data_IF_428886116322
#
_entry.id   IF_428886116322
#
_cell.length_a   1.000
_cell.length_b   1.000
_cell.length_c   1.000
_cell.angle_alpha   90.00
_cell.angle_beta   90.00
_cell.angle_gamma   90.00
#
_symmetry.space_group_name_H-M   'P 1'
#
loop_
_entity.id
_entity.type
_entity.pdbx_description
1 polymer ?
#
# COMPACT_ATOMS: atom_id res chain seq x y z
N UNK A 1 -10.20 0.49 -10.64
CA UNK A 1 -8.81 -1.01 -10.96
C UNK A 1 -8.56 -0.59 -9.71
N UNK A 2 -8.10 -2.10 -9.97
CA UNK A 2 -6.84 -2.46 -8.33
C UNK A 2 -5.30 -3.17 -8.98
N UNK A 3 -4.71 -2.77 -8.19
CA UNK A 3 -3.20 -3.16 -8.66
C UNK A 3 -2.45 -3.85 -7.78
N UNK A 4 -1.58 -4.71 -8.01
CA UNK A 4 -0.70 -5.40 -7.22
C UNK A 4 0.66 -5.62 -7.58
N UNK A 5 1.79 -5.64 -6.31
CA UNK A 5 2.98 -6.68 -7.37
C UNK A 5 3.14 -8.14 -7.49
N UNK A 6 3.97 -7.93 -8.21
CA UNK A 6 4.32 -9.82 -8.74
C UNK A 6 5.41 -9.97 -8.34
N UNK A 7 6.85 -9.50 -7.87
CA UNK A 7 7.59 -9.81 -7.67
C UNK A 7 8.28 -9.75 -6.08
N UNK A 8 7.92 -10.27 -5.24
CA UNK A 8 8.01 -10.65 -3.46
C UNK A 8 9.68 -10.79 -3.35
N UNK A 9 10.53 -11.06 -4.23
CA UNK A 9 11.89 -11.15 -3.93
C UNK A 9 12.69 -10.16 -3.53
N UNK A 10 12.28 -8.78 -3.80
CA UNK A 10 12.82 -7.45 -2.97
C UNK A 10 11.74 -6.95 -2.81
N UNK A 11 10.75 -6.97 -1.41
CA UNK A 11 9.81 -6.37 -0.79
C UNK A 11 10.09 -5.04 -0.33
N UNK A 12 11.05 -4.61 -0.31
CA UNK A 12 11.35 -2.77 -0.05
C UNK A 12 11.40 -2.16 -1.41
N UNK A 13 12.04 -2.99 -2.61
CA UNK A 13 11.71 -2.03 -4.35
C UNK A 13 10.06 -2.50 -4.71
N UNK A 14 9.77 -3.41 -3.92
CA UNK A 14 7.90 -3.49 -4.48
C UNK A 14 6.99 -2.47 -3.76
N UNK A 15 8.18 -2.06 -2.60
CA UNK A 15 6.79 -1.02 -1.79
C UNK A 15 7.25 0.20 -2.51
N UNK A 16 8.36 0.49 -2.93
CA UNK A 16 9.10 1.78 -3.58
C UNK A 16 8.10 1.75 -4.69
N UNK A 17 7.85 0.83 -5.60
CA UNK A 17 7.25 0.44 -7.11
C UNK A 17 5.65 1.32 -6.78
N UNK A 18 4.92 0.33 -5.34
CA UNK A 18 3.59 0.40 -5.07
C UNK A 18 3.47 2.15 -4.87
N UNK A 19 4.08 2.82 -4.03
CA UNK A 19 3.98 4.17 -3.91
C UNK A 19 4.18 5.20 -4.90
N UNK A 20 4.76 4.70 -6.01
CA UNK A 20 5.36 5.54 -7.01
C UNK A 20 4.54 5.38 -8.30
N UNK A 21 3.49 4.11 -8.50
CA UNK A 21 2.42 3.75 -9.05
C UNK A 21 1.26 4.99 -7.92
N UNK A 22 1.16 4.39 -6.71
CA UNK A 22 -0.13 4.92 -6.45
C UNK A 22 -0.22 7.06 -6.79
N UNK A 23 1.58 7.40 -6.37
CA UNK A 23 1.78 8.60 -6.81
C UNK A 23 1.37 9.15 -8.24
N UNK A 24 1.84 8.14 -9.23
CA UNK A 24 1.23 8.63 -10.80
C UNK A 24 -0.29 8.73 -10.83
N UNK A 25 -1.06 7.48 -10.26
CA UNK A 25 -2.26 7.68 -10.20
C UNK A 25 -3.00 8.72 -9.59
N UNK A 26 -2.86 9.34 -8.59
CA UNK A 26 -3.88 10.33 -8.02
C UNK A 26 -3.08 11.18 -6.94
N UNK A 27 -3.41 12.82 -6.65
CA UNK A 27 -2.98 13.71 -5.78
C UNK A 27 -3.10 13.35 -4.41
N UNK A 28 -4.12 12.08 -4.19
CA UNK A 28 -4.06 11.89 -2.76
C UNK A 28 -3.77 10.24 -2.66
N UNK A 29 -2.83 9.89 -1.81
CA UNK A 29 -2.31 8.49 -1.62
C UNK A 29 -2.58 8.38 0.05
N UNK A 30 -3.47 7.55 0.37
CA UNK A 30 -3.17 6.64 1.44
C UNK A 30 -2.51 5.32 2.07
N UNK A 31 -2.01 5.25 2.90
CA UNK A 31 -0.78 4.49 3.14
C UNK A 31 -1.70 4.08 4.37
N UNK A 32 -1.98 2.51 4.51
CA UNK A 32 -2.41 2.03 5.32
C UNK A 32 -1.67 1.33 5.88
N UNK A 33 -1.54 0.69 7.38
CA UNK A 33 -0.72 0.11 8.08
C UNK A 33 -1.64 -1.64 8.53
N UNK A 34 -1.24 -2.60 8.20
CA UNK A 34 -2.32 -3.67 8.34
C UNK A 34 -2.20 -3.70 10.15
N UNK A 35 -1.27 -3.92 10.97
CA UNK A 35 -1.72 -4.21 12.69
C UNK A 35 -1.23 -3.10 13.07
N UNK A 36 0.02 -2.36 13.16
CA UNK A 36 0.70 -1.56 14.08
C UNK A 36 1.55 -0.48 13.30
N UNK A 37 0.94 0.46 13.73
CA UNK A 37 1.99 1.82 12.75
C UNK A 37 3.74 1.25 13.51
N UNK A 38 3.95 0.84 14.72
CA UNK A 38 5.27 0.64 14.55
C UNK A 38 5.37 -0.73 14.19
N UNK A 39 5.36 -1.37 13.74
CA UNK A 39 6.00 -2.80 13.11
C UNK A 39 6.83 -1.51 11.59
N UNK A 40 5.46 -1.34 11.05
CA UNK A 40 6.14 -1.17 9.67
C UNK A 40 6.84 0.26 9.36
N UNK A 41 6.99 1.08 10.68
CA UNK A 41 7.52 2.31 10.36
C UNK A 41 9.20 2.05 10.41
N UNK A 42 9.96 1.20 11.10
CA UNK A 42 11.59 0.68 10.41
C UNK A 42 11.59 0.59 8.96
N UNK A 43 10.36 -0.03 8.13
CA UNK A 43 10.64 -0.31 6.85
C UNK A 43 10.34 0.94 5.83
N UNK A 44 9.00 1.00 6.54
CA UNK A 44 8.44 2.44 5.95
C UNK A 44 9.80 3.35 5.66
N UNK A 45 10.61 3.64 7.11
CA UNK A 45 11.83 4.37 6.71
C UNK A 45 13.50 4.49 5.86
N UNK A 46 13.40 2.73 5.92
CA UNK A 46 13.92 2.32 4.66
C UNK A 46 13.64 2.45 3.15
N UNK A 47 12.53 2.49 2.98
CA UNK A 47 12.11 2.57 1.93
C UNK A 47 11.51 3.98 1.53
N UNK A 48 10.78 5.27 2.39
CA UNK A 48 10.92 6.71 1.73
C UNK A 48 11.61 7.60 2.27
N UNK A 49 12.56 6.79 3.31
CA UNK A 49 12.86 8.09 4.32
C UNK A 49 12.90 8.27 5.63
N UNK A 50 13.52 8.37 6.42
CA UNK A 50 13.34 8.33 7.75
C UNK A 50 12.34 9.94 8.11
N UNK A 51 12.89 10.99 7.22
CA UNK A 51 12.79 12.48 7.30
C UNK A 51 11.17 12.46 7.22
N UNK A 52 10.65 12.02 5.89
CA UNK A 52 9.07 12.18 5.51
C UNK A 52 8.47 11.15 6.52
N UNK A 53 9.18 9.92 6.81
CA UNK A 53 7.81 8.87 7.75
C UNK A 53 7.72 9.81 9.28
N UNK A 54 8.54 9.84 9.29
CA UNK A 54 9.09 10.41 10.75
C UNK A 54 7.75 11.89 10.94
N UNK A 55 7.72 12.55 9.42
CA UNK A 55 6.51 13.82 9.90
C UNK A 55 5.49 13.15 9.13
N UNK A 56 5.09 12.24 8.65
CA UNK A 56 3.81 11.64 7.98
C UNK A 56 3.51 10.92 9.43
N UNK A 57 4.18 10.42 10.57
CA UNK A 57 3.19 9.69 11.47
C UNK A 57 3.14 10.68 12.37
N UNK A 58 3.48 12.05 12.35
CA UNK A 58 3.15 13.32 12.94
C UNK A 58 2.02 13.89 13.00
N UNK A 59 2.20 14.05 11.42
CA UNK A 59 0.81 14.74 11.08
C UNK A 59 0.21 13.99 10.54
N UNK A 60 -0.10 12.67 10.56
CA UNK A 60 -0.70 11.77 9.74
C UNK A 60 -1.21 12.24 8.22
N UNK A 61 -1.03 13.51 8.13
CA UNK A 61 -1.58 14.10 6.66
C UNK A 61 0.18 15.14 5.79
N UNK A 62 0.68 14.72 5.01
CA UNK A 62 1.95 15.35 4.82
C UNK A 62 1.86 15.63 3.06
N UNK A 63 1.95 16.98 2.69
CA UNK A 63 1.42 17.64 1.30
C UNK A 63 2.87 17.36 0.81
N UNK A 64 3.04 17.02 -0.47
CA UNK A 64 4.54 16.94 -1.04
C UNK A 64 4.34 17.54 -2.22
N UNK A 65 5.46 18.53 -2.38
CA UNK A 65 5.53 19.20 -4.38
C UNK A 65 6.56 18.60 -4.64
N UNK A 66 6.68 18.12 -5.85
CA UNK A 66 7.14 17.54 -6.92
C UNK A 66 7.90 18.70 -7.86
N UNK A 67 9.23 18.16 -8.55
CA UNK A 67 9.52 19.03 -9.01
C UNK A 67 8.91 19.72 -10.45
N UNK A 68 7.91 18.78 -11.05
CA UNK A 68 6.95 19.44 -11.93
C UNK A 68 5.90 20.03 -11.64
N UNK A 69 5.88 20.44 -10.44
CA UNK A 69 4.66 21.59 -9.32
C UNK A 69 3.60 20.72 -8.83
N UNK A 70 3.49 19.02 -9.52
CA UNK A 70 2.58 18.68 -9.29
C UNK A 70 2.19 18.24 -7.32
N UNK A 71 1.13 18.35 -6.98
CA UNK A 71 1.49 17.99 -5.44
C UNK A 71 0.74 16.68 -5.22
N UNK A 72 1.38 16.21 -4.65
CA UNK A 72 0.57 14.69 -3.85
C UNK A 72 0.15 14.89 -2.12
N UNK A 73 -0.39 14.49 -2.21
CA UNK A 73 -1.00 14.29 -0.20
C UNK A 73 -0.39 12.99 0.20
N UNK A 74 0.11 12.42 0.86
CA UNK A 74 0.15 11.44 1.46
C UNK A 74 -0.53 11.07 2.82
N UNK A 75 -1.54 10.51 3.11
CA UNK A 75 -2.28 9.96 4.33
C UNK A 75 -1.90 8.64 4.79
N UNK A 76 -1.74 8.67 6.39
CA UNK A 76 -1.36 7.86 7.10
C UNK A 76 -3.09 6.83 7.72
N UNK A 77 -3.27 5.99 7.50
CA UNK A 77 -4.36 5.22 8.45
C UNK A 77 -3.78 3.48 8.76
N UNK A 78 -4.63 3.29 9.94
CA UNK A 78 -4.37 1.51 10.02
C UNK A 78 -5.36 1.78 9.95
N UNK A 79 -5.66 -0.07 9.38
CA UNK A 79 -7.19 -0.54 9.52
C UNK A 79 -8.20 0.04 10.05
N UNK A 80 -8.31 0.44 11.33
CA UNK A 80 -8.92 0.43 12.87
C UNK A 80 -9.26 2.71 12.83
N UNK A 81 -8.54 2.78 12.24
CA UNK A 81 -8.55 4.78 12.58
C UNK A 81 -9.19 4.90 11.40
N UNK A 82 -10.22 6.19 11.50
CA UNK A 82 -10.94 6.81 10.68
C UNK A 82 -10.22 8.00 9.93
N UNK A 83 -9.54 8.03 8.74
CA UNK A 83 -9.13 8.75 7.89
C UNK A 83 -9.74 9.84 7.33
N UNK A 84 -8.98 11.28 6.93
CA UNK A 84 -9.65 12.27 6.37
C UNK A 84 -9.13 11.96 5.15
N UNK A 85 -8.55 10.88 4.83
CA UNK A 85 -8.60 10.62 2.91
C UNK A 85 -9.97 10.91 1.91
N UNK A 86 -9.42 12.04 1.61
CA UNK A 86 -10.45 12.48 0.56
C UNK A 86 -10.87 11.21 -0.46
N UNK A 87 -10.27 10.37 -1.01
CA UNK A 87 -10.22 9.38 -1.90
C UNK A 87 -9.17 9.42 -2.79
N UNK A 88 -8.50 8.24 -3.92
CA UNK A 88 -7.80 8.04 -4.52
C UNK A 88 -7.11 6.89 -4.41
N UNK A 89 -5.64 6.87 -4.27
CA UNK A 89 -5.38 5.72 -3.90
C UNK A 89 -4.69 5.43 -2.53
N UNK A 90 -5.12 3.66 -2.38
CA UNK A 90 -4.58 3.08 -0.85
C UNK A 90 -3.70 2.29 -1.29
N UNK A 91 -2.64 2.37 -0.87
CA UNK A 91 -1.40 1.57 -1.02
C UNK A 91 -1.44 0.73 0.63
N UNK A 92 -1.50 -0.81 0.26
CA UNK A 92 -1.27 -1.56 1.52
C UNK A 92 -0.03 -2.72 1.49
N UNK A 93 1.48 -2.16 2.07
CA UNK A 93 2.79 -2.78 2.43
C UNK A 93 1.94 -3.83 2.96
N UNK A 94 2.60 -5.07 2.45
CA UNK A 94 3.33 -6.23 3.01
C UNK A 94 1.37 -6.56 3.64
N UNK A 95 0.67 -6.60 2.80
CA UNK A 95 -0.77 -6.78 3.24
C UNK A 95 -1.20 -7.86 3.49
N UNK A 96 -2.17 -8.72 4.36
CA UNK A 96 -2.78 -9.85 4.20
C UNK A 96 -4.08 -9.29 3.23
N UNK A 97 -4.46 -10.97 3.08
CA UNK A 97 -5.71 -10.94 2.23
C UNK A 97 -6.90 -10.13 2.97
N UNK A 98 -7.14 -10.42 4.17
CA UNK A 98 -7.98 -9.48 5.08
C UNK A 98 -7.84 -8.10 5.07
N UNK A 99 -6.38 -7.36 5.06
CA UNK A 99 -6.09 -6.28 5.18
C UNK A 99 -6.68 -5.69 3.97
N UNK A 100 -6.41 -6.38 2.88
CA UNK A 100 -6.89 -5.78 1.19
C UNK A 100 -8.35 -5.92 1.34
N UNK A 101 -9.21 -7.15 1.84
CA UNK A 101 -10.60 -7.06 2.17
C UNK A 101 -11.44 -5.75 2.58
N UNK A 102 -10.74 -5.63 3.38
CA UNK A 102 -11.24 -4.12 4.54
C UNK A 102 -10.88 -2.87 3.85
N UNK A 103 -9.84 -2.87 3.55
CA UNK A 103 -9.02 -1.92 2.48
C UNK A 103 -10.33 -1.56 1.70
N UNK A 104 -10.55 -2.68 0.47
CA UNK A 104 -11.50 -2.37 -0.74
C UNK A 104 -13.49 -1.67 -0.10
N UNK A 105 -13.31 -2.42 1.08
CA UNK A 105 -14.66 -1.97 1.52
C UNK A 105 -14.65 -0.95 2.22
N UNK A 106 -13.74 -0.29 2.61
CA UNK A 106 -13.69 0.85 3.42
C UNK A 106 -13.78 2.10 2.47
N UNK A 107 -12.75 2.16 1.56
CA UNK A 107 -12.30 2.74 0.38
C UNK A 107 -13.01 2.31 -0.95
N UNK A 108 -14.35 1.89 -1.03
CA UNK A 108 -14.93 1.27 -2.51
C UNK A 108 -14.58 2.10 -3.89
N UNK A 109 -14.34 3.46 -3.55
CA UNK A 109 -14.28 4.62 -4.92
C UNK A 109 -12.79 4.67 -5.06
N UNK A 110 -11.89 4.41 -3.89
CA UNK A 110 -10.52 4.34 -4.33
C UNK A 110 -9.81 3.11 -5.01
N UNK A 111 -9.06 3.77 -6.05
CA UNK A 111 -7.55 2.31 -6.29
C UNK A 111 -7.25 1.78 -5.00
N UNK A 112 -7.12 0.52 -5.19
CA UNK A 112 -5.79 -0.61 -3.99
C UNK A 112 -4.48 -0.53 -5.15
N UNK A 113 -3.31 -0.64 -4.63
CA UNK A 113 -2.46 -0.74 -4.63
C UNK A 113 -1.55 -1.68 -3.46
N UNK A 114 -1.74 -3.16 -3.78
CA UNK A 114 -1.00 -4.15 -2.98
C UNK A 114 -0.03 -4.56 -2.90
N UNK A 115 1.04 -4.49 -1.78
CA UNK A 115 2.06 -5.75 -1.93
C UNK A 115 1.88 -6.45 -1.05
N UNK A 116 2.00 -8.33 -1.41
CA UNK A 116 1.50 -8.99 -0.51
C UNK A 116 2.46 -9.26 0.23
N UNK A 117 2.12 -10.08 1.51
CA UNK A 117 3.04 -10.41 2.46
C UNK A 117 4.25 -11.31 2.35
N UNK A 118 3.46 -12.34 1.83
CA UNK A 118 3.86 -13.92 1.39
C UNK A 118 3.44 -13.84 0.08
N UNK A 119 3.98 -15.25 -0.59
CA UNK A 119 5.12 -14.85 -1.92
C UNK A 119 4.41 -16.13 -2.82
N UNK A 120 4.16 -15.86 -4.02
CA UNK A 120 3.39 -17.03 -5.02
C UNK A 120 4.40 -18.15 -5.06
N UNK A 121 6.07 -17.80 -4.94
CA UNK A 121 6.72 -18.89 -4.92
C UNK A 121 7.43 -19.60 -3.35
N UNK A 122 6.73 -19.15 -2.36
CA UNK A 122 6.96 -18.94 -0.96
C UNK A 122 7.04 -20.90 -0.81
N UNK A 123 7.62 -21.16 -0.49
CA UNK A 123 7.76 -22.72 -0.26
C UNK A 123 6.97 -23.35 0.93
N UNK A 124 6.13 -21.97 1.68
CA UNK A 124 6.32 -22.68 3.14
C UNK A 124 4.39 -22.87 3.38
N UNK A 125 3.99 -22.59 2.21
CA UNK A 125 2.08 -23.10 2.04
C UNK A 125 2.11 -23.31 0.45
N UNK A 126 1.88 -24.36 -0.68
CA UNK A 126 1.95 -24.72 -1.27
C UNK A 126 0.70 -23.84 -2.41
N UNK A 127 0.41 -24.19 -3.93
CA UNK A 127 0.30 -23.42 -4.75
C UNK A 127 -1.63 -23.13 -4.01
N UNK A 128 -1.68 -21.63 -4.46
CA UNK A 128 -2.82 -21.43 -3.92
C UNK A 128 -2.90 -20.73 -2.92
N UNK A 129 -2.17 -20.87 -1.30
CA UNK A 129 -2.00 -21.02 -0.40
C UNK A 129 -1.76 -19.09 -0.26
N UNK A 130 -0.52 -18.56 -1.11
CA UNK A 130 -0.50 -17.34 -0.51
C UNK A 130 -1.46 -15.92 -1.15
N UNK A 131 -1.21 -14.88 -0.26
CA UNK A 131 -1.81 -14.06 -0.77
C UNK A 131 -2.24 -13.20 -1.92
N UNK A 132 -1.13 -12.82 -2.78
CA UNK A 132 -1.25 -12.90 -3.94
C UNK A 132 -2.31 -14.12 -4.95
N UNK A 133 -2.25 -14.88 -4.97
CA UNK A 133 -2.74 -15.99 -5.76
C UNK A 133 -4.62 -15.73 -5.26
N UNK A 134 -4.07 -15.68 -3.82
CA UNK A 134 -5.53 -15.79 -3.10
C UNK A 134 -6.60 -14.53 -3.38
N UNK A 135 -5.54 -13.40 -3.76
CA UNK A 135 -6.49 -12.12 -4.23
C UNK A 135 -6.81 -11.97 -5.48
N UNK A 136 -5.73 -12.58 -7.00
CA UNK A 136 -6.11 -12.84 -7.87
C UNK A 136 -7.68 -13.16 -8.55
N UNK A 137 -8.30 -14.84 -7.51
CA UNK A 137 -9.09 -15.40 -7.05
C UNK A 137 -10.14 -14.75 -7.38
N UNK A 138 -10.14 -13.85 -6.09
CA UNK A 138 -11.14 -12.61 -5.85
C UNK A 138 -11.61 -11.42 -6.49
N UNK A 139 -10.33 -11.19 -7.24
CA UNK A 139 -10.42 -10.00 -8.33
C UNK A 139 -9.85 -10.20 -9.42
N UNK A 140 -10.07 -10.72 -10.12
CA UNK A 140 -9.45 -11.48 -11.53
C UNK A 140 -9.41 -10.45 -12.48
N UNK A 141 -9.79 -9.04 -12.26
CA UNK A 141 -9.84 -8.40 -12.95
C UNK A 141 -8.55 -6.62 -12.47
N UNK A 142 -7.64 -7.46 -11.84
CA UNK A 142 -6.91 -6.77 -10.96
C UNK A 142 -5.71 -6.70 -12.02
N UNK A 143 -4.55 -5.66 -11.67
CA UNK A 143 -3.97 -5.26 -13.14
C UNK A 143 -2.53 -5.39 -12.22
N UNK A 144 -1.68 -6.47 -12.75
CA UNK A 144 -0.45 -6.08 -12.40
C UNK A 144 0.45 -4.82 -13.06
N UNK A 145 1.49 -4.54 -12.34
CA UNK A 145 2.28 -3.44 -12.34
C UNK A 145 4.18 -3.79 -12.41
#
# INVERSE_FOLDING_TARGET
>A
MQYHSINPGDRDLELQRAIQKATSLADHVLLVSPSSIKGLNHQLEKVIGKKFITELFKERRLPIKFEDGRTCTYYLATTDTKSSFPGGVVVLPWASLQSVYWAVKNFPSSHTVFVPNEDAQSSIRGEGKDELTLYLLDYPKSINY
#
